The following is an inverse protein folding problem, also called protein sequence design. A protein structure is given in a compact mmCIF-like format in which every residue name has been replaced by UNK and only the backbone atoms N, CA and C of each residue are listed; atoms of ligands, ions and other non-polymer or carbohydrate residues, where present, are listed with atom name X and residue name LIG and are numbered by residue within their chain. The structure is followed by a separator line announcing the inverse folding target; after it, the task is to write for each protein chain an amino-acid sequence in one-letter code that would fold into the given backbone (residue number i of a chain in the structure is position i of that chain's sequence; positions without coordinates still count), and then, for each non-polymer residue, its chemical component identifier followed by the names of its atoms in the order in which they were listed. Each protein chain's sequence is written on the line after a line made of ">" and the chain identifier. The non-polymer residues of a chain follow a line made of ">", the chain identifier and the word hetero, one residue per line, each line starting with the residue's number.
data_IF_206336634916
#
_entry.id   IF_206336634916
#
_cell.length_a   1.000
_cell.length_b   1.000
_cell.length_c   1.000
_cell.angle_alpha   90.00
_cell.angle_beta   90.00
_cell.angle_gamma   90.00
#
_symmetry.space_group_name_H-M   'P 1'
#
loop_
_entity.id
_entity.type
_entity.pdbx_description
1 polymer ?
#
# COMPACT_ATOMS: atom_id res chain seq x y z
N UNK A 1 -33.62 15.01 13.06
CA UNK A 1 -32.57 15.30 11.76
C UNK A 1 -33.33 15.10 10.75
N UNK A 2 -33.79 15.48 9.48
CA UNK A 2 -33.61 14.63 8.39
C UNK A 2 -32.93 13.35 7.88
N UNK A 3 -33.44 12.04 8.28
CA UNK A 3 -32.97 11.20 8.07
C UNK A 3 -32.81 10.93 6.56
N UNK A 4 -31.85 11.05 6.14
CA UNK A 4 -31.14 10.65 5.00
C UNK A 4 -31.56 9.63 4.12
N UNK A 5 -31.69 8.98 3.08
CA UNK A 5 -32.40 7.56 2.32
C UNK A 5 -30.85 7.08 2.01
N UNK A 6 -31.08 5.72 1.98
CA UNK A 6 -30.26 4.73 1.87
C UNK A 6 -29.38 5.40 0.60
N UNK A 7 -30.07 5.86 -0.20
CA UNK A 7 -30.00 6.08 -1.56
C UNK A 7 -29.29 7.56 -1.94
N UNK A 8 -29.15 8.41 -1.15
CA UNK A 8 -28.60 9.55 -0.54
C UNK A 8 -27.77 9.27 -0.24
N UNK A 9 -27.13 8.43 0.67
CA UNK A 9 -26.17 7.97 1.44
C UNK A 9 -24.97 7.52 0.44
N UNK A 10 -25.62 6.46 -0.39
CA UNK A 10 -25.16 6.03 -1.69
C UNK A 10 -24.09 6.63 -2.58
N UNK A 11 -25.33 7.74 -2.71
CA UNK A 11 -24.70 9.07 -3.74
C UNK A 11 -23.56 10.00 -3.36
N UNK A 12 -23.90 10.14 -1.74
CA UNK A 12 -22.27 10.71 -0.90
C UNK A 12 -21.31 9.41 -1.10
N UNK A 13 -21.14 8.77 -0.73
CA UNK A 13 -20.37 7.64 -1.03
C UNK A 13 -19.10 8.29 -2.37
N UNK A 14 -19.78 8.26 -3.45
CA UNK A 14 -19.31 8.87 -4.68
C UNK A 14 -18.95 10.19 -5.05
N UNK A 15 -19.65 10.77 -4.40
CA UNK A 15 -19.73 12.54 -4.76
C UNK A 15 -18.80 13.09 -3.93
N UNK A 16 -19.27 12.81 -2.29
CA UNK A 16 -18.77 13.58 -1.11
C UNK A 16 -18.32 12.45 0.30
N UNK A 17 -17.39 11.25 -0.13
CA UNK A 17 -16.82 10.35 0.62
C UNK A 17 -16.61 11.09 1.88
N UNK A 18 -16.01 12.11 2.21
CA UNK A 18 -15.53 12.60 3.38
C UNK A 18 -16.94 12.79 4.73
N UNK A 19 -18.11 13.08 3.89
CA UNK A 19 -19.00 13.27 4.78
C UNK A 19 -19.82 12.34 4.62
N UNK A 20 -20.12 10.65 3.81
CA UNK A 20 -20.85 10.38 3.93
C UNK A 20 -20.04 9.30 5.01
N UNK A 21 -18.63 9.34 5.18
CA UNK A 21 -17.83 8.87 6.03
C UNK A 21 -18.54 9.21 7.73
N UNK A 22 -18.36 10.32 7.50
CA UNK A 22 -18.42 11.08 8.82
C UNK A 22 -20.41 10.60 9.51
N UNK A 23 -21.39 10.66 8.51
CA UNK A 23 -22.65 10.46 8.78
C UNK A 23 -22.70 8.71 9.11
N UNK A 24 -22.14 8.26 8.31
CA UNK A 24 -22.01 6.70 8.97
C UNK A 24 -21.71 6.20 10.10
N UNK A 25 -20.11 7.28 10.27
CA UNK A 25 -19.96 7.32 12.15
C UNK A 25 -20.97 7.82 12.79
N UNK A 26 -21.73 8.50 12.58
CA UNK A 26 -22.90 9.21 13.82
C UNK A 26 -23.66 8.05 13.93
N UNK A 27 -24.07 7.25 12.87
CA UNK A 27 -24.70 6.72 13.07
C UNK A 27 -24.96 4.51 13.73
N UNK A 28 -23.84 5.10 13.52
CA UNK A 28 -22.99 3.49 14.27
C UNK A 28 -22.84 3.99 15.54
N UNK A 29 -22.64 5.31 15.86
CA UNK A 29 -22.32 5.67 17.16
C UNK A 29 -23.65 5.69 17.92
N UNK A 30 -24.61 6.13 17.20
CA UNK A 30 -26.46 6.13 17.49
C UNK A 30 -26.95 5.43 17.72
N UNK A 31 -26.42 3.83 17.25
CA UNK A 31 -26.80 2.78 16.74
C UNK A 31 -28.10 2.86 16.12
N UNK A 32 -28.17 3.50 15.14
CA UNK A 32 -29.34 3.87 14.04
C UNK A 32 -28.72 2.72 13.27
N UNK A 33 -28.48 1.46 13.11
CA UNK A 33 -28.18 -0.22 12.28
C UNK A 33 -28.51 0.10 11.26
N UNK A 34 -29.96 0.55 11.20
CA UNK A 34 -30.76 0.44 10.03
C UNK A 34 -30.59 1.09 8.81
N UNK A 35 -29.81 2.47 9.37
CA UNK A 35 -29.37 3.37 8.38
C UNK A 35 -28.29 3.47 7.91
N UNK A 36 -27.20 2.21 8.18
CA UNK A 36 -26.16 2.64 7.90
C UNK A 36 -25.92 1.92 6.22
N UNK A 37 -24.71 2.73 5.41
CA UNK A 37 -25.02 1.90 4.33
C UNK A 37 -23.82 0.92 4.60
N UNK A 38 -24.04 -0.16 4.91
CA UNK A 38 -23.33 -1.35 5.22
C UNK A 38 -22.50 -2.06 4.11
N UNK A 39 -23.04 -1.96 2.33
CA UNK A 39 -21.93 -2.97 1.87
C UNK A 39 -20.88 -1.77 1.52
N UNK A 40 -21.41 -0.36 1.53
CA UNK A 40 -19.66 0.35 0.79
C UNK A 40 -19.03 0.42 2.09
N UNK A 41 -19.45 0.89 3.43
CA UNK A 41 -18.27 0.77 4.87
C UNK A 41 -17.59 -1.22 4.94
N UNK A 42 -18.56 -2.02 4.90
CA UNK A 42 -17.66 -3.45 4.57
C UNK A 42 -16.87 -3.34 3.72
N UNK A 43 -17.04 -3.08 2.37
CA UNK A 43 -15.39 -2.83 1.51
C UNK A 43 -14.65 -1.83 1.43
N UNK A 44 -14.85 -0.38 2.28
CA UNK A 44 -14.02 0.12 2.91
C UNK A 44 -13.25 -0.34 3.90
N UNK A 45 -13.80 -1.15 4.72
CA UNK A 45 -13.09 -1.83 5.65
C UNK A 45 -12.49 -3.02 5.28
N UNK A 46 -12.39 -3.35 4.16
CA UNK A 46 -11.31 -4.67 3.42
C UNK A 46 -10.50 -4.11 2.90
N UNK A 47 -11.12 -2.56 2.22
CA UNK A 47 -10.04 -2.12 0.93
C UNK A 47 -8.63 -1.48 2.11
N UNK A 48 -9.48 -0.66 2.81
CA UNK A 48 -8.67 -0.13 4.23
C UNK A 48 -7.12 -1.26 4.41
N UNK A 49 -8.46 -2.48 4.62
CA UNK A 49 -6.96 -3.74 5.28
C UNK A 49 -6.11 -4.08 4.43
N UNK A 50 -6.44 -3.94 3.00
CA UNK A 50 -5.65 -4.69 2.23
C UNK A 50 -4.91 -3.51 1.41
N UNK A 51 -5.21 -2.07 1.70
CA UNK A 51 -4.30 -1.21 1.03
C UNK A 51 -2.73 -0.84 1.94
N UNK A 52 -2.81 -1.05 3.31
CA UNK A 52 -1.72 -0.92 4.27
C UNK A 52 -0.81 -2.57 3.87
N UNK A 53 -1.56 -3.05 3.77
CA UNK A 53 -0.41 -4.66 2.94
C UNK A 53 -0.29 -4.25 1.82
N UNK A 54 -1.24 -3.57 1.02
CA UNK A 54 -0.34 -3.68 -0.66
C UNK A 54 0.92 -2.51 -0.49
N UNK A 55 0.81 -1.62 0.05
CA UNK A 55 1.86 -0.59 0.29
C UNK A 55 2.71 -1.23 1.14
N UNK A 56 2.88 -2.14 2.29
CA UNK A 56 3.96 -2.94 2.21
C UNK A 56 4.85 -4.00 1.62
N UNK A 57 4.00 -4.19 0.44
CA UNK A 57 4.68 -5.15 -0.42
C UNK A 57 5.27 -4.57 -1.39
N UNK A 58 4.68 -3.41 -1.64
CA UNK A 58 5.63 -2.64 -2.79
C UNK A 58 6.67 -2.00 -1.99
N UNK A 59 6.36 -1.86 -0.98
CA UNK A 59 7.87 -1.16 -0.61
C UNK A 59 8.91 -2.14 -0.25
N UNK A 60 8.86 -3.90 0.11
CA UNK A 60 9.41 -4.66 0.05
C UNK A 60 9.15 -5.61 -1.46
N UNK A 61 9.24 -4.88 -2.25
CA UNK A 61 9.35 -5.16 -3.83
C UNK A 61 10.53 -4.11 -3.80
N UNK A 62 10.52 -2.73 -3.56
CA UNK A 62 11.90 -1.84 -3.79
C UNK A 62 13.31 -2.71 -3.41
N UNK A 63 13.04 -3.15 -1.76
CA UNK A 63 13.74 -3.68 -1.11
C UNK A 63 14.53 -4.86 -1.76
N UNK A 64 13.87 -6.08 -2.86
CA UNK A 64 14.02 -6.99 -3.53
C UNK A 64 14.91 -6.37 -4.42
N UNK A 65 14.42 -5.47 -5.21
CA UNK A 65 14.71 -4.70 -6.73
C UNK A 65 15.82 -4.08 -6.45
N UNK A 66 15.99 -3.10 -5.50
CA UNK A 66 17.50 -2.76 -5.39
C UNK A 66 18.75 -3.48 -4.16
N UNK A 67 18.30 -4.87 -3.70
CA UNK A 67 19.43 -5.48 -3.10
C UNK A 67 19.47 -6.57 -4.16
N UNK A 68 18.79 -7.00 -5.33
CA UNK A 68 19.47 -7.79 -6.31
C UNK A 68 20.11 -6.41 -7.31
N UNK A 69 19.96 -5.54 -7.93
CA UNK A 69 20.81 -4.38 -8.24
C UNK A 69 22.24 -4.49 -7.59
N UNK A 70 21.93 -4.29 -6.40
CA UNK A 70 23.38 -4.17 -5.75
C UNK A 70 24.30 -4.81 -5.87
N UNK A 71 23.76 -6.20 -5.76
CA UNK A 71 24.33 -7.67 -5.14
C UNK A 71 25.22 -8.10 -7.17
N UNK A 72 24.40 -7.51 -8.17
CA UNK A 72 25.05 -8.19 -9.15
C UNK A 72 25.25 -7.17 -10.35
N UNK A 73 24.91 -6.06 -10.07
CA UNK A 73 24.79 -4.59 -11.37
C UNK A 73 25.26 -3.53 -10.77
N UNK A 74 26.06 -3.37 -9.71
CA UNK A 74 27.09 -2.36 -9.04
C UNK A 74 27.93 -2.19 -10.04
N UNK A 75 28.58 -2.93 -10.17
CA UNK A 75 29.57 -3.06 -11.37
C UNK A 75 29.37 -2.11 -12.64
N UNK A 76 28.03 -1.99 -12.87
CA UNK A 76 27.75 -1.61 -14.18
C UNK A 76 27.57 0.18 -13.96
N UNK A 77 27.29 0.16 -12.56
CA UNK A 77 26.95 1.89 -12.63
C UNK A 77 28.33 2.64 -11.98
N UNK A 78 28.53 3.91 -12.58
CA UNK A 78 29.82 4.60 -12.44
C UNK A 78 30.33 4.93 -11.23
N UNK A 79 31.44 4.31 -10.92
CA UNK A 79 32.53 4.62 -10.17
C UNK A 79 32.41 4.26 -8.60
N UNK A 80 32.77 5.14 -7.80
CA UNK A 80 32.99 4.52 -6.20
C UNK A 80 32.17 5.04 -5.49
N UNK A 81 30.87 5.77 -6.35
CA UNK A 81 29.48 6.16 -5.60
C UNK A 81 27.81 5.42 -6.77
N UNK A 82 28.70 4.52 -7.17
CA UNK A 82 27.43 3.81 -7.54
C UNK A 82 26.29 2.35 -6.58
N UNK A 83 25.40 2.74 -6.50
CA UNK A 83 24.44 2.04 -6.00
C UNK A 83 24.42 2.60 -5.01
N UNK A 84 24.47 3.69 -4.30
CA UNK A 84 24.39 4.60 -2.90
C UNK A 84 22.93 5.15 -2.78
N UNK A 85 22.45 5.26 -3.99
CA UNK A 85 20.88 5.68 -4.20
C UNK A 85 20.66 4.45 -3.81
N UNK A 86 20.08 3.06 -4.01
CA UNK A 86 19.79 1.76 -3.98
C UNK A 86 19.98 1.05 -2.60
N UNK A 87 20.97 1.99 -1.49
CA UNK A 87 21.23 1.39 -0.25
C UNK A 87 20.79 2.71 0.28
N UNK A 88 20.11 3.85 -0.26
CA UNK A 88 19.58 4.37 0.49
C UNK A 88 17.94 4.24 0.53
N UNK A 89 17.75 3.87 -1.01
CA UNK A 89 15.99 3.33 -0.86
C UNK A 89 15.75 2.41 -0.02
N UNK A 90 16.33 1.16 -0.20
CA UNK A 90 16.46 0.28 0.89
C UNK A 90 16.11 0.97 2.27
N UNK A 91 17.17 1.48 2.71
CA UNK A 91 16.92 2.12 4.28
C UNK A 91 15.73 3.01 4.25
N UNK A 92 15.06 3.83 3.41
CA UNK A 92 13.69 3.99 3.67
C UNK A 92 12.71 3.56 3.01
N UNK A 93 12.67 2.12 2.40
CA UNK A 93 11.88 1.31 2.01
C UNK A 93 11.58 0.36 3.48
N UNK A 94 12.77 -0.11 4.50
CA UNK A 94 12.71 -0.36 5.42
C UNK A 94 11.94 0.19 6.41
N UNK A 95 12.13 1.39 7.00
CA UNK A 95 11.75 2.43 7.76
C UNK A 95 9.69 2.99 7.79
N UNK A 96 9.97 2.81 6.20
CA UNK A 96 8.24 2.44 6.41
C UNK A 96 7.57 1.47 6.59
N UNK A 97 8.19 0.13 6.27
CA UNK A 97 7.76 -1.34 6.72
C UNK A 97 7.48 -1.66 8.24
N UNK A 98 8.75 -0.82 8.62
CA UNK A 98 8.62 -0.72 10.58
C UNK A 98 7.49 0.01 10.88
N UNK A 99 7.46 1.56 10.40
CA UNK A 99 6.69 2.46 10.96
C UNK A 99 4.95 1.88 10.74
N UNK A 100 4.89 1.60 9.48
CA UNK A 100 3.11 0.75 9.45
C UNK A 100 3.27 -0.67 10.00
N UNK A 101 4.38 -1.64 10.92
CA UNK A 101 4.24 -2.63 11.86
C UNK A 101 4.15 -1.63 13.07
N UNK A 102 4.18 -1.08 13.50
CA UNK A 102 4.22 0.21 14.68
C UNK A 102 2.72 0.69 14.73
N UNK A 103 2.25 0.68 13.46
CA UNK A 103 0.89 1.21 13.47
C UNK A 103 -0.42 -0.09 13.00
N UNK A 104 0.03 -1.02 12.54
CA UNK A 104 -0.71 -2.14 12.75
C UNK A 104 -0.22 -3.31 12.68
N UNK A 105 -0.01 -4.12 13.85
CA UNK A 105 1.21 -4.90 14.47
C UNK A 105 0.67 -6.47 13.65
N UNK A 106 -0.25 -6.57 13.13
CA UNK A 106 -1.06 -7.69 12.47
C UNK A 106 -0.27 -7.48 11.28
N UNK A 107 0.27 -6.72 10.53
CA UNK A 107 1.40 -6.34 9.15
C UNK A 107 2.18 -7.57 9.29
N UNK A 108 2.84 -7.48 10.79
CA UNK A 108 4.05 -8.32 10.49
C UNK A 108 4.09 -10.08 10.23
N UNK A 109 2.37 -10.46 10.27
CA UNK A 109 2.68 -12.03 9.98
C UNK A 109 1.81 -12.02 8.56
N UNK A 110 1.23 -10.68 7.71
CA UNK A 110 0.67 -10.98 6.42
C UNK A 110 1.69 -10.65 5.51
N UNK A 111 2.60 -9.84 6.08
CA UNK A 111 3.88 -9.22 5.17
C UNK A 111 4.65 -10.64 4.19
N UNK A 112 5.06 -11.33 5.02
CA UNK A 112 5.79 -12.53 4.43
C UNK A 112 4.38 -13.70 3.28
N UNK A 113 3.40 -13.30 3.61
CA UNK A 113 2.25 -13.89 2.11
C UNK A 113 2.58 -13.13 1.08
N UNK A 114 3.14 -12.12 0.87
CA UNK A 114 3.08 -11.59 -0.11
C UNK A 114 4.78 -11.12 -0.50
N UNK A 115 5.41 -12.10 -0.23
CA UNK A 115 6.70 -12.10 -0.90
C UNK A 115 6.96 -12.00 -2.10
N UNK A 116 5.91 -13.67 -2.80
CA UNK A 116 6.00 -13.81 -4.57
C UNK A 116 5.36 -12.61 -5.46
N UNK A 117 4.31 -12.13 -4.74
CA UNK A 117 3.82 -10.56 -5.22
C UNK A 117 4.85 -9.76 -5.28
N UNK A 118 5.66 -9.36 -4.49
CA UNK A 118 6.72 -8.48 -3.81
C UNK A 118 8.07 -8.99 -5.24
N UNK A 119 8.52 -10.30 -4.93
CA UNK A 119 9.39 -10.78 -6.08
C UNK A 119 8.90 -10.64 -7.42
N UNK A 120 7.72 -10.74 -8.22
CA UNK A 120 7.01 -10.15 -9.25
C UNK A 120 7.19 -9.02 -9.82
N UNK A 121 6.88 -8.22 -8.97
CA UNK A 121 7.27 -6.68 -9.03
C UNK A 121 8.38 -6.03 -9.00
N UNK A 122 8.97 -6.51 -8.20
CA UNK A 122 11.10 -6.40 -8.52
C UNK A 122 11.58 -6.51 -9.13
N UNK A 123 11.25 -7.91 -10.09
CA UNK A 123 11.70 -8.12 -11.45
C UNK A 123 11.74 -7.38 -12.50
N UNK A 124 10.14 -6.91 -12.59
CA UNK A 124 9.83 -6.32 -13.62
C UNK A 124 10.68 -4.83 -13.71
N UNK A 125 10.77 -4.10 -12.50
CA UNK A 125 11.57 -3.09 -12.19
C UNK A 125 13.29 -3.27 -12.23
N UNK A 126 13.61 -4.42 -12.35
CA UNK A 126 14.90 -4.90 -12.74
C UNK A 126 15.18 -4.86 -14.67
N UNK A 127 14.18 -5.72 -14.41
CA UNK A 127 13.71 -5.79 -16.53
C UNK A 127 13.98 -4.32 -16.98
N UNK A 128 12.62 -3.52 -16.74
CA UNK A 128 12.20 -2.38 -17.01
C UNK A 128 14.04 -1.29 -17.06
N UNK A 129 14.51 -1.70 -15.79
CA UNK A 129 15.63 -1.11 -15.45
C UNK A 129 16.88 -1.15 -16.57
N UNK A 130 17.48 -2.35 -16.72
CA UNK A 130 18.16 -3.01 -17.52
C UNK A 130 18.00 -2.14 -19.13
N UNK A 131 16.27 -2.60 -19.31
CA UNK A 131 16.41 -1.93 -20.99
C UNK A 131 16.95 -0.58 -20.81
N UNK A 132 15.85 0.23 -19.54
CA UNK A 132 16.35 1.40 -19.94
C UNK A 132 17.88 2.32 -19.63
N UNK A 133 18.73 0.94 -19.50
CA UNK A 133 19.80 1.68 -19.65
C UNK A 133 21.07 0.92 -20.79
N UNK A 134 20.20 0.19 -21.49
CA UNK A 134 20.75 -0.57 -22.57
C UNK A 134 21.71 -1.81 -22.20
N UNK A 135 21.53 -2.29 -20.77
CA UNK A 135 21.92 -3.73 -20.77
C UNK A 135 21.54 -4.94 -20.83
N UNK A 136 20.63 -4.96 -22.38
CA UNK A 136 19.97 -6.14 -22.58
C UNK A 136 20.68 -7.25 -23.55
#
# INVERSE_FOLDING_TARGET
>A
MKTLSKEELRELYEKDFPLWAQINYELLRERLYELVDWENLLEEIEDMARSDLKTCISQLARILDHMYKWDHFRSLIGGETGGIGWLKSIRSARSKILDAFDMAPSLKKKLPLGIELAWGSARRKIENWLEDNGYN
#
